data_IF_165033916454
#
_entry.id   IF_165033916454
#
_cell.length_a   1.000
_cell.length_b   1.000
_cell.length_c   1.000
_cell.angle_alpha   90.00
_cell.angle_beta   90.00
_cell.angle_gamma   90.00
#
_symmetry.space_group_name_H-M   'P 1'
#
loop_
_entity.id
_entity.type
_entity.pdbx_description
1 polymer ?
#
# COMPACT_ATOMS: atom_id res chain seq x y z
N UNK A 1 1.99 15.10 6.31
CA UNK A 1 2.26 14.12 5.04
C UNK A 1 0.96 12.83 5.68
N UNK A 2 0.58 12.75 4.94
CA UNK A 2 -0.37 11.27 4.83
C UNK A 2 0.25 10.29 4.74
N UNK A 3 -0.39 8.95 5.55
CA UNK A 3 0.33 7.65 4.99
C UNK A 3 0.44 7.29 3.58
N UNK A 4 -0.45 7.35 2.76
CA UNK A 4 -0.67 7.32 0.92
C UNK A 4 1.04 8.07 0.39
N UNK A 5 1.48 9.43 1.12
CA UNK A 5 2.17 9.91 0.47
C UNK A 5 3.47 9.37 0.66
N UNK A 6 3.52 8.77 2.50
CA UNK A 6 4.91 8.03 2.66
C UNK A 6 4.72 6.70 2.12
N UNK A 7 4.11 6.04 1.75
CA UNK A 7 4.18 4.95 1.44
C UNK A 7 5.00 5.35 -0.23
N UNK A 8 4.26 6.00 -1.34
CA UNK A 8 4.58 6.43 -2.28
C UNK A 8 5.99 6.64 -2.05
N UNK A 9 6.76 7.33 -1.09
CA UNK A 9 8.22 7.43 -0.86
C UNK A 9 8.89 6.15 -0.50
N UNK A 10 8.19 5.46 0.21
CA UNK A 10 8.97 3.72 0.65
C UNK A 10 9.28 3.27 -0.98
N UNK A 11 8.20 3.45 -1.64
CA UNK A 11 7.92 2.57 -2.45
C UNK A 11 9.13 3.10 -3.92
N UNK A 12 9.30 4.09 -4.22
CA UNK A 12 10.24 5.06 -5.04
C UNK A 12 11.69 4.89 -4.14
N UNK A 13 11.71 4.25 -2.43
CA UNK A 13 13.25 3.63 -2.28
C UNK A 13 13.69 2.19 -2.49
N UNK A 14 12.69 1.67 -3.27
CA UNK A 14 12.68 0.02 -3.28
C UNK A 14 12.29 -0.40 -2.99
N UNK A 15 11.31 -0.50 -1.60
CA UNK A 15 10.90 -0.72 -0.64
C UNK A 15 9.24 -1.36 -1.38
N UNK A 16 9.14 -2.37 -2.01
CA UNK A 16 8.56 -3.26 -2.94
C UNK A 16 8.10 -4.40 -2.03
N UNK A 17 7.92 -4.28 -0.69
CA UNK A 17 7.16 -5.14 0.12
C UNK A 17 5.67 -4.80 0.04
N UNK A 18 5.27 -5.71 -1.16
CA UNK A 18 3.35 -6.00 -0.98
C UNK A 18 2.75 -5.87 0.43
N UNK A 19 3.00 -7.15 1.18
CA UNK A 19 2.72 -7.26 2.39
C UNK A 19 2.74 -6.07 3.49
N UNK A 20 3.25 -4.99 3.46
CA UNK A 20 3.92 -3.93 3.86
C UNK A 20 2.59 -2.61 3.75
N UNK A 21 2.42 -2.79 1.94
CA UNK A 21 1.16 -1.84 1.89
C UNK A 21 -0.19 -2.38 2.19
N UNK A 22 0.16 -4.10 1.95
CA UNK A 22 -1.54 -4.58 2.27
C UNK A 22 -1.44 -4.40 3.79
N UNK A 23 -0.83 -3.99 4.65
CA UNK A 23 -1.40 -4.03 6.29
C UNK A 23 -1.65 -2.39 6.30
N UNK A 24 -1.24 -1.87 5.59
CA UNK A 24 -1.70 -0.31 5.56
C UNK A 24 -2.86 -0.20 5.25
N UNK A 25 -3.50 -1.07 4.30
CA UNK A 25 -5.10 -1.00 3.94
C UNK A 25 -5.95 -1.59 4.52
N UNK A 26 -5.43 -2.52 5.21
CA UNK A 26 -6.36 -3.68 6.52
C UNK A 26 -6.54 -2.42 7.64
N UNK A 27 -5.43 -1.89 8.14
CA UNK A 27 -5.60 -0.79 9.16
C UNK A 27 -6.14 0.42 8.55
N UNK A 28 -6.86 0.89 7.59
CA UNK A 28 -7.61 1.63 7.15
C UNK A 28 -7.02 3.42 6.80
N UNK A 29 -5.57 2.97 6.86
CA UNK A 29 -4.86 4.00 7.09
C UNK A 29 -4.24 4.07 4.82
N UNK A 30 -4.63 3.63 4.58
CA UNK A 30 -4.51 4.02 3.03
C UNK A 30 -5.91 2.91 1.97
N UNK A 31 -6.28 3.43 1.11
CA UNK A 31 -7.52 2.64 0.68
C UNK A 31 -7.04 1.75 -0.40
N UNK A 32 -7.34 0.48 -0.92
CA UNK A 32 -7.77 -0.26 -1.67
C UNK A 32 -6.99 0.65 -3.45
N UNK A 33 -8.11 1.77 -3.76
CA UNK A 33 -7.42 2.25 -4.56
C UNK A 33 -5.68 3.01 -4.49
N UNK A 34 -5.52 3.50 -3.63
CA UNK A 34 -4.11 3.72 -3.09
C UNK A 34 -3.00 2.86 -2.95
N UNK A 35 -3.28 2.07 -2.63
CA UNK A 35 -2.11 0.82 -2.57
C UNK A 35 -2.16 0.48 -4.59
N UNK A 36 -3.51 0.37 -5.18
CA UNK A 36 -3.04 -0.02 -6.50
C UNK A 36 -1.97 1.26 -7.32
N UNK A 37 -2.63 2.43 -6.75
CA UNK A 37 -2.06 3.35 -7.35
C UNK A 37 -0.34 3.65 -6.91
N UNK A 38 0.22 3.27 -5.68
CA UNK A 38 2.13 2.95 -5.28
C UNK A 38 2.24 1.55 -5.61
N UNK A 39 1.63 0.49 -5.79
CA UNK A 39 2.53 -0.93 -6.24
C UNK A 39 1.89 -0.72 -7.76
N UNK A 40 0.83 -0.32 -8.07
CA UNK A 40 0.43 -1.04 -9.63
C UNK A 40 0.22 -2.18 -9.57
N UNK A 41 -0.01 -2.86 -8.25
CA UNK A 41 -1.05 -4.26 -8.58
C UNK A 41 -2.18 -3.77 -7.67
N UNK A 42 -3.04 -5.05 -7.92
CA UNK A 42 -4.52 -5.12 -7.87
C UNK A 42 -4.35 -5.09 -6.14
N UNK A 43 -5.47 -4.54 -4.82
CA UNK A 43 -5.30 -5.04 -3.55
C UNK A 43 -6.15 -6.11 -3.67
N UNK A 44 -6.00 -7.29 -3.42
CA UNK A 44 -6.47 -8.77 -3.27
C UNK A 44 -6.84 -8.29 -1.42
N UNK A 45 -7.48 -8.65 -1.08
CA UNK A 45 -8.35 -9.13 0.17
C UNK A 45 -7.86 -10.65 0.80
N UNK A 46 -6.93 -10.49 1.59
CA UNK A 46 -6.68 -11.79 1.81
C UNK A 46 -8.01 -12.45 2.78
N UNK A 47 -8.19 -13.53 2.42
CA UNK A 47 -9.41 -14.34 2.23
C UNK A 47 -8.97 -15.34 3.51
N UNK A 48 -9.72 -15.58 4.57
CA UNK A 48 -9.04 -15.78 5.83
C UNK A 48 -9.62 -18.04 5.62
#
# INVERSE_FOLDING_TARGET
>A
MTDYEQCKIFWSWGEHHLDYYQTYVQLGQITADQYKDITGEDYVVPTP
#
